data_IF_455125938097
#
_entry.id   IF_455125938097
#
_cell.length_a   1.000
_cell.length_b   1.000
_cell.length_c   1.000
_cell.angle_alpha   90.00
_cell.angle_beta   90.00
_cell.angle_gamma   90.00
#
_symmetry.space_group_name_H-M   'P 1'
#
loop_
_entity.id
_entity.type
_entity.pdbx_description
1 polymer ?
#
# COMPACT_ATOMS: atom_id res chain seq x y z
N UNK A 1 -0.80 -16.02 17.32
CA UNK A 1 -0.90 -14.63 16.68
C UNK A 1 -0.31 -13.98 15.97
N UNK A 2 -0.57 -13.63 14.60
CA UNK A 2 -0.70 -13.15 13.48
C UNK A 2 -0.45 -11.42 13.82
N UNK A 3 -0.18 -10.46 13.58
CA UNK A 3 -0.44 -9.12 13.52
C UNK A 3 -0.13 -8.68 12.25
N UNK A 4 -1.34 -7.68 11.95
CA UNK A 4 -1.43 -6.78 10.61
C UNK A 4 -1.47 -5.85 10.96
N UNK A 5 -0.55 -4.93 10.08
CA UNK A 5 -0.59 -2.90 10.60
C UNK A 5 -1.03 -2.34 9.35
N UNK A 6 -2.29 -1.49 8.88
CA UNK A 6 -2.56 -1.34 7.56
C UNK A 6 -2.09 0.59 8.09
N UNK A 7 -1.28 1.17 7.10
CA UNK A 7 -0.60 2.65 7.15
C UNK A 7 -1.34 3.64 5.96
N UNK A 8 -1.41 4.96 5.76
CA UNK A 8 -1.05 5.74 4.92
C UNK A 8 0.16 5.97 4.92
N UNK A 9 0.54 6.38 3.46
CA UNK A 9 2.27 6.72 3.35
C UNK A 9 2.44 7.98 3.83
N UNK A 10 2.06 9.20 4.07
CA UNK A 10 2.23 10.70 4.99
C UNK A 10 2.43 9.97 6.37
N UNK A 11 1.55 9.04 7.03
CA UNK A 11 1.50 9.05 8.23
C UNK A 11 2.85 7.91 8.72
N UNK A 12 2.81 6.91 7.81
CA UNK A 12 3.67 6.01 8.00
C UNK A 12 5.41 6.85 7.83
N UNK A 13 5.45 7.51 7.21
CA UNK A 13 6.83 8.14 6.94
C UNK A 13 6.97 9.37 8.34
N UNK A 14 5.89 10.07 8.51
CA UNK A 14 6.00 11.40 9.45
C UNK A 14 5.82 11.23 11.14
N UNK A 15 4.96 9.98 11.27
CA UNK A 15 4.41 9.98 12.85
C UNK A 15 6.00 9.08 13.74
N UNK A 16 6.31 9.77 14.28
CA UNK A 16 7.93 8.86 15.33
C UNK A 16 6.94 7.67 15.71
N UNK A 17 5.83 7.66 16.06
CA UNK A 17 5.39 6.14 17.19
C UNK A 17 5.66 4.90 15.88
N UNK A 18 6.00 5.42 14.66
CA UNK A 18 5.96 4.06 13.69
C UNK A 18 7.50 3.76 14.08
N UNK A 19 8.36 4.62 13.97
CA UNK A 19 9.72 4.11 14.00
C UNK A 19 9.94 3.90 15.65
N UNK A 20 9.22 4.14 16.62
CA UNK A 20 9.39 3.83 17.83
C UNK A 20 8.67 2.63 17.84
N UNK A 21 7.65 1.66 17.76
CA UNK A 21 7.24 0.61 17.64
C UNK A 21 7.94 -0.34 16.76
N UNK A 22 8.36 -0.24 15.46
CA UNK A 22 9.46 -0.98 14.96
C UNK A 22 10.62 -1.59 15.92
N UNK A 23 11.14 -0.55 16.97
CA UNK A 23 12.27 -1.01 17.68
C UNK A 23 12.07 -1.74 18.63
N UNK A 24 10.80 -2.13 18.87
CA UNK A 24 10.28 -3.31 19.68
C UNK A 24 10.02 -4.47 19.26
N UNK A 25 10.32 -4.32 17.81
CA UNK A 25 10.05 -5.70 17.08
C UNK A 25 10.47 -6.84 17.78
N UNK A 26 11.94 -6.60 17.86
CA UNK A 26 12.85 -7.98 18.12
C UNK A 26 13.52 -7.72 19.80
N UNK A 27 12.79 -7.28 20.56
CA UNK A 27 12.75 -7.11 22.24
C UNK A 27 12.66 -8.31 22.92
N UNK A 28 12.60 -9.02 23.45
CA UNK A 28 12.48 -10.04 24.36
C UNK A 28 10.97 -9.94 24.98
N UNK A 29 10.77 -8.95 26.05
CA UNK A 29 9.13 -8.64 26.10
C UNK A 29 8.36 -8.00 25.46
N UNK A 30 8.64 -7.61 24.41
CA UNK A 30 7.63 -7.01 23.13
C UNK A 30 7.36 -7.19 21.78
N UNK A 31 8.20 -8.22 21.49
CA UNK A 31 8.09 -8.60 20.30
C UNK A 31 6.71 -9.45 20.09
N UNK A 32 6.42 -9.58 19.22
CA UNK A 32 5.24 -9.98 18.64
C UNK A 32 5.47 -11.42 17.47
N UNK A 33 6.67 -11.77 17.19
CA UNK A 33 7.31 -13.12 16.37
C UNK A 33 6.85 -12.21 14.83
N UNK A 34 7.13 -10.32 14.72
CA UNK A 34 6.94 -10.26 13.17
C UNK A 34 6.02 -9.70 12.85
N UNK A 35 5.35 -8.33 12.17
CA UNK A 35 3.88 -7.74 12.03
C UNK A 35 4.21 -7.84 10.39
N UNK A 36 3.11 -8.20 9.96
CA UNK A 36 3.03 -7.84 8.44
C UNK A 36 2.70 -5.95 8.20
N UNK A 37 3.30 -5.47 7.55
CA UNK A 37 2.32 -4.11 7.47
C UNK A 37 2.37 -3.50 6.00
N UNK A 38 1.41 -2.99 5.92
CA UNK A 38 0.72 -2.78 4.73
C UNK A 38 0.75 -1.34 4.46
N UNK A 39 1.14 -0.67 3.49
CA UNK A 39 1.18 0.80 3.65
C UNK A 39 0.35 1.05 1.99
N UNK A 40 -0.69 1.66 2.56
CA UNK A 40 -1.71 2.09 1.20
C UNK A 40 -1.36 3.69 0.78
N UNK A 41 -0.28 3.44 -0.28
CA UNK A 41 0.67 4.64 -0.67
C UNK A 41 0.06 5.18 -1.94
N UNK A 42 -0.73 6.21 -1.62
CA UNK A 42 -1.53 6.40 -2.80
C UNK A 42 -0.95 8.15 -2.90
N UNK A 43 0.02 8.21 -2.92
CA UNK A 43 0.80 9.10 -3.20
C UNK A 43 0.66 10.69 -2.72
N UNK A 44 -0.37 10.55 -1.63
CA UNK A 44 -0.62 12.51 -1.00
C UNK A 44 -0.96 11.63 0.09
N UNK A 45 -0.72 12.76 1.01
CA UNK A 45 -1.16 12.80 2.38
C UNK A 45 -2.05 14.63 2.36
N UNK A 46 -3.40 14.02 2.41
CA UNK A 46 -4.55 15.12 1.97
C UNK A 46 -4.02 15.85 1.32
N UNK A 47 -4.05 17.30 0.99
CA UNK A 47 -3.34 17.77 0.09
C UNK A 47 -1.74 17.72 -0.68
N UNK A 48 -0.81 17.88 0.74
CA UNK A 48 0.67 17.08 0.47
C UNK A 48 1.66 16.55 0.04
N UNK A 49 2.43 16.92 -1.15
CA UNK A 49 2.96 15.42 -1.78
C UNK A 49 4.15 15.21 -1.29
N UNK A 50 4.19 14.15 -1.28
CA UNK A 50 5.32 12.96 -1.20
C UNK A 50 6.44 13.46 -0.78
N UNK A 51 7.10 14.89 -1.49
CA UNK A 51 8.27 15.29 -1.91
C UNK A 51 8.63 16.55 -0.21
N UNK A 52 7.21 16.12 -0.26
CA UNK A 52 7.20 17.71 1.25
C UNK A 52 7.07 17.21 2.26
N UNK A 53 6.80 15.03 2.55
CA UNK A 53 6.03 14.99 3.74
C UNK A 53 7.09 14.11 4.21
N UNK A 54 8.38 13.38 3.56
CA UNK A 54 9.23 13.40 4.20
C UNK A 54 10.72 13.34 3.52
N UNK A 55 11.78 13.07 3.89
CA UNK A 55 13.33 13.22 3.38
C UNK A 55 14.17 11.98 2.66
N UNK A 56 12.98 10.85 2.31
CA UNK A 56 13.56 9.47 1.63
C UNK A 56 12.92 9.24 0.02
N UNK A 57 13.34 8.49 -0.58
CA UNK A 57 12.62 8.06 -1.73
C UNK A 57 10.99 7.31 -1.34
N UNK A 58 11.19 6.70 -0.26
CA UNK A 58 10.15 5.81 -0.32
C UNK A 58 9.08 6.40 1.03
N UNK A 59 7.86 6.26 1.41
CA UNK A 59 7.61 5.76 2.77
C UNK A 59 7.49 4.93 3.31
N UNK A 60 7.94 3.72 2.99
CA UNK A 60 8.34 2.57 3.98
C UNK A 60 9.69 2.63 4.54
N UNK A 61 11.10 3.80 3.72
CA UNK A 61 12.26 4.07 4.46
C UNK A 61 12.49 3.53 5.99
N UNK A 62 11.48 4.14 6.40
CA UNK A 62 11.76 3.91 8.24
C UNK A 62 11.94 2.29 8.43
N UNK A 63 11.02 1.79 7.82
CA UNK A 63 11.35 0.35 8.08
C UNK A 63 12.66 -0.54 8.17
N UNK A 64 14.08 0.26 7.47
CA UNK A 64 14.75 -0.27 7.05
C UNK A 64 15.55 -0.13 8.43
N UNK A 65 15.22 0.52 9.93
CA UNK A 65 15.92 0.71 10.82
C UNK A 65 15.82 -0.44 11.55
N UNK A 66 15.14 -1.82 11.17
CA UNK A 66 15.05 -2.78 11.67
C UNK A 66 15.66 -4.25 10.67
N UNK A 67 16.09 -3.66 9.61
CA UNK A 67 16.02 -4.19 8.28
C UNK A 67 14.99 -5.12 8.16
N UNK A 68 13.42 -4.61 8.11
CA UNK A 68 12.68 -5.55 7.53
C UNK A 68 12.39 -5.58 5.96
N UNK A 69 12.12 -6.43 5.46
CA UNK A 69 12.19 -6.73 3.22
C UNK A 69 10.45 -5.87 3.22
N UNK A 70 11.48 -5.04 2.10
CA UNK A 70 10.19 -4.02 1.97
C UNK A 70 10.02 -4.19 0.30
N UNK A 71 8.49 -4.79 0.27
CA UNK A 71 8.05 -5.19 -1.42
C UNK A 71 7.30 -3.62 -1.59
N UNK A 72 8.20 -3.42 -3.08
CA UNK A 72 7.09 -2.27 -3.52
C UNK A 72 6.14 -2.84 -4.52
N UNK A 73 5.01 -3.06 -4.63
CA UNK A 73 4.25 -3.28 -5.77
C UNK A 73 2.88 -2.24 -6.37
N UNK A 74 2.97 -2.68 -7.65
CA UNK A 74 1.91 -1.75 -8.52
C UNK A 74 0.73 -2.25 -7.98
N UNK A 75 -0.38 -1.20 -7.14
CA UNK A 75 -1.71 -1.96 -6.71
C UNK A 75 -2.54 -2.50 -8.16
N UNK A 76 -2.17 -1.75 -9.78
CA UNK A 76 -3.13 -1.97 -10.52
C UNK A 76 -3.01 -3.35 -10.75
N UNK A 77 -1.68 -3.97 -10.82
CA UNK A 77 -1.78 -5.66 -11.02
C UNK A 77 -2.07 -6.52 -9.63
N UNK A 78 -3.31 -6.58 -9.51
CA UNK A 78 -4.06 -7.46 -8.09
C UNK A 78 -3.07 -8.93 -8.57
N UNK A 79 -2.81 -9.76 -9.08
CA UNK A 79 -1.98 -11.01 -9.07
C UNK A 79 -0.68 -10.49 -8.71
N UNK A 80 0.26 -9.53 -9.24
CA UNK A 80 1.71 -9.13 -8.28
C UNK A 80 0.93 -9.09 -6.75
N UNK A 81 0.11 -8.18 -6.56
CA UNK A 81 -0.21 -7.97 -5.00
C UNK A 81 -0.05 -8.87 -4.84
N UNK A 82 -1.34 -10.05 -4.78
CA UNK A 82 -1.33 -11.00 -4.00
C UNK A 82 -0.20 -12.08 -3.68
N UNK A 83 0.98 -12.07 -4.54
CA UNK A 83 2.19 -12.84 -5.01
C UNK A 83 3.22 -12.70 -3.89
N UNK A 84 3.08 -10.98 -3.82
CA UNK A 84 3.75 -10.39 -2.84
C UNK A 84 3.11 -10.46 -1.47
N UNK A 85 2.45 -10.19 -1.30
CA UNK A 85 1.55 -10.54 -0.08
C UNK A 85 1.71 -12.07 0.22
N UNK A 86 1.79 -12.98 -0.30
CA UNK A 86 2.10 -14.66 -0.07
C UNK A 86 3.69 -14.30 0.13
N UNK A 87 4.37 -13.73 -0.26
CA UNK A 87 6.20 -14.04 0.26
C UNK A 87 6.15 -13.19 1.56
N UNK A 88 5.16 -11.83 1.93
CA UNK A 88 5.27 -11.17 3.12
C UNK A 88 5.07 -12.43 4.03
N UNK A 89 4.10 -13.08 3.92
CA UNK A 89 3.39 -14.29 4.70
C UNK A 89 4.37 -15.25 4.94
N UNK A 90 5.05 -15.70 3.89
CA UNK A 90 5.67 -16.52 4.23
C UNK A 90 7.50 -16.03 4.84
N UNK A 91 7.50 -14.95 4.83
CA UNK A 91 8.72 -14.56 5.28
C UNK A 91 8.30 -14.25 6.57
N UNK A 92 7.53 -13.69 7.17
CA UNK A 92 7.18 -13.59 8.88
C UNK A 92 6.66 -14.51 9.12
N UNK A 93 6.32 -15.97 8.85
CA UNK A 93 6.27 -17.19 9.59
C UNK A 93 7.45 -17.90 9.53
N UNK A 94 8.56 -17.67 8.36
CA UNK A 94 9.45 -18.48 8.79
C UNK A 94 11.05 -17.85 9.38
N UNK A 95 11.01 -16.58 9.58
CA UNK A 95 11.79 -15.44 10.10
C UNK A 95 11.49 -15.29 11.28
N UNK A 96 9.83 -14.82 11.16
CA UNK A 96 9.03 -14.20 12.98
C UNK A 96 10.17 -12.54 13.01
N UNK A 97 9.66 -12.24 11.73
CA UNK A 97 10.19 -10.90 11.67
C UNK A 97 9.75 -9.41 10.79
N UNK A 98 9.31 -9.14 11.36
CA UNK A 98 8.61 -7.59 10.55
C UNK A 98 8.65 -7.80 8.95
N UNK A 99 7.58 -7.14 7.85
CA UNK A 99 8.07 -7.31 6.73
C UNK A 99 6.73 -6.36 5.79
N UNK A 100 7.11 -5.44 5.15
CA UNK A 100 6.42 -4.16 5.00
C UNK A 100 6.07 -4.32 3.16
N UNK A 101 4.78 -4.52 3.08
CA UNK A 101 4.00 -4.25 1.68
C UNK A 101 3.80 -2.65 1.28
N UNK A 102 4.55 -1.61 0.14
CA UNK A 102 4.13 -0.79 0.30
C UNK A 102 3.62 -1.13 -1.42
N UNK A 103 2.02 -0.85 -1.12
CA UNK A 103 0.49 -0.84 -2.74
C UNK A 103 0.97 0.71 -2.79
N UNK A 104 1.49 0.84 -3.66
CA UNK A 104 1.61 2.33 -4.76
C UNK A 104 0.36 2.19 -5.46
N UNK A 105 -0.38 3.07 -5.23
CA UNK A 105 -1.69 3.41 -6.18
C UNK A 105 -2.04 4.79 -5.88
N UNK A 106 -3.53 4.81 -5.98
CA UNK A 106 -3.41 6.79 -6.13
C UNK A 106 -5.21 6.91 -5.62
N UNK A 107 -5.34 7.80 -5.02
CA UNK A 107 -6.44 8.05 -4.69
C UNK A 107 -7.55 8.81 -5.74
N UNK A 108 -8.41 8.50 -5.92
CA UNK A 108 -9.89 8.79 -6.81
C UNK A 108 -10.56 9.84 -6.47
N UNK A 109 -10.91 10.01 -5.00
CA UNK A 109 -11.73 11.69 -4.72
C UNK A 109 -10.42 12.45 -4.12
N UNK A 110 -10.86 13.71 -3.55
CA UNK A 110 -10.06 14.47 -2.95
C UNK A 110 -10.24 13.30 -1.17
N UNK A 111 -9.67 14.28 0.03
CA UNK A 111 -9.41 13.50 1.11
C UNK A 111 -10.30 13.35 2.03
N UNK A 112 -11.44 14.27 1.74
CA UNK A 112 -12.90 13.44 1.51
C UNK A 112 -13.62 13.61 0.44
N UNK A 113 -14.99 13.05 0.17
CA UNK A 113 -15.27 13.08 -0.86
C UNK A 113 -16.08 13.93 -1.57
N UNK A 114 -15.87 15.26 -0.54
CA UNK A 114 -16.74 16.57 -0.91
C UNK A 114 -15.39 17.90 -0.97
N UNK A 115 -14.41 17.25 -0.67
CA UNK A 115 -12.65 18.34 -1.19
C UNK A 115 -12.80 18.29 -2.51
N UNK A 116 -12.13 19.61 -3.24
CA UNK A 116 -11.39 19.70 -4.64
C UNK A 116 -10.30 19.29 -4.67
N UNK A 117 -9.49 18.09 -4.98
CA UNK A 117 -8.44 17.98 -4.75
C UNK A 117 -7.51 19.03 -5.74
N UNK A 118 -7.89 19.16 -6.85
CA UNK A 118 -7.79 19.77 -8.39
C UNK A 118 -7.12 21.60 -7.52
N UNK A 119 -7.42 21.90 -6.75
CA UNK A 119 -6.80 23.02 -6.18
C UNK A 119 -5.43 23.41 -5.54
N UNK A 120 -5.17 21.90 -5.31
CA UNK A 120 -3.56 21.66 -4.98
C UNK A 120 -2.84 20.74 -5.53
N UNK A 121 -3.34 19.70 -5.99
CA UNK A 121 -2.58 18.74 -6.74
C UNK A 121 -3.36 18.35 -8.55
N UNK A 122 -3.35 19.61 -8.92
CA UNK A 122 -3.75 19.37 -10.45
C UNK A 122 -3.29 18.58 -11.60
N UNK A 123 -1.84 18.44 -11.41
CA UNK A 123 -1.31 17.61 -12.74
C UNK A 123 -1.60 15.92 -11.69
N UNK A 124 -1.39 16.36 -10.89
CA UNK A 124 -1.24 14.81 -10.06
C UNK A 124 -2.89 13.93 -10.89
N UNK A 125 -4.12 14.86 -10.35
CA UNK A 125 -5.62 14.67 -10.57
C UNK A 125 -5.65 14.87 -11.69
N UNK A 126 -5.40 15.70 -12.69
CA UNK A 126 -5.42 15.06 -14.37
C UNK A 126 -5.42 13.80 -14.91
N UNK A 127 -4.37 13.01 -14.42
CA UNK A 127 -3.71 11.91 -14.83
C UNK A 127 -4.95 10.99 -14.05
N UNK A 128 -4.75 10.79 -12.68
CA UNK A 128 -6.51 10.18 -11.73
C UNK A 128 -7.45 10.40 -12.87
N UNK A 129 -7.79 11.13 -13.25
CA UNK A 129 -9.27 11.23 -13.94
C UNK A 129 -9.25 10.32 -15.21
N UNK A 130 -7.74 10.53 -16.03
CA UNK A 130 -7.85 9.47 -17.11
C UNK A 130 -7.55 7.97 -16.63
N UNK A 131 -7.24 7.63 -15.51
CA UNK A 131 -6.86 6.28 -15.29
C UNK A 131 -8.52 5.18 -15.31
N UNK A 132 -8.31 3.96 -15.96
CA UNK A 132 -9.79 3.40 -15.93
C UNK A 132 -9.20 2.64 -14.59
N UNK A 133 -10.84 2.39 -13.65
CA UNK A 133 -10.67 1.35 -12.57
C UNK A 133 -9.82 0.05 -12.25
N UNK A 134 -8.95 -0.19 -11.67
CA UNK A 134 -8.38 -1.52 -11.12
C UNK A 134 -8.89 -2.46 -11.50
N UNK A 135 -10.10 -2.69 -10.77
CA UNK A 135 -11.32 -3.92 -11.08
C UNK A 135 -11.52 -3.90 -12.64
N UNK A 136 -12.22 -2.88 -13.09
CA UNK A 136 -12.45 -2.77 -14.96
C UNK A 136 -11.14 -3.48 -15.70
N UNK A 137 -9.73 -3.13 -15.28
CA UNK A 137 -8.83 -3.63 -15.98
C UNK A 137 -8.35 -4.55 -15.33
N UNK A 138 -8.71 -5.52 -14.49
CA UNK A 138 -8.61 -6.65 -14.10
C UNK A 138 -9.81 -7.91 -14.86
N UNK A 139 -10.88 -6.89 -14.81
CA UNK A 139 -11.95 -8.10 -15.28
C UNK A 139 -11.97 -7.96 -16.82
N UNK A 140 -11.37 -7.35 -17.99
CA UNK A 140 -11.46 -7.05 -18.89
C UNK A 140 -10.05 -7.80 -19.28
N UNK A 141 -9.29 -7.97 -18.65
CA UNK A 141 -8.33 -8.73 -18.83
C UNK A 141 -8.53 -10.16 -18.36
N UNK A 142 -8.91 -10.83 -17.65
CA UNK A 142 -9.82 -11.88 -17.21
C UNK A 142 -10.87 -12.60 -18.84
N UNK A 143 -11.75 -11.83 -18.97
CA UNK A 143 -12.07 -11.73 -19.89
C UNK A 143 -11.79 -12.23 -21.36
N UNK A 144 -10.72 -11.18 -21.38
CA UNK A 144 -9.89 -11.11 -22.92
C UNK A 144 -9.13 -12.86 -22.66
N UNK A 145 -8.79 -13.39 -21.64
CA UNK A 145 -8.09 -14.60 -21.21
C UNK A 145 -9.08 -15.64 -21.66
N UNK A 146 -10.63 -15.46 -21.34
CA UNK A 146 -11.22 -16.37 -20.95
C UNK A 146 -11.66 -17.54 -19.91
N UNK A 147 -10.92 -16.60 -18.79
CA UNK A 147 -10.82 -17.02 -17.49
C UNK A 147 -12.42 -16.58 -16.50
N UNK A 148 -13.21 -15.35 -17.20
CA UNK A 148 -13.86 -15.14 -16.60
C UNK A 148 -14.71 -14.56 -17.61
N UNK A 149 -16.37 -15.44 -17.80
CA UNK A 149 -17.46 -14.63 -18.89
C UNK A 149 -17.81 -13.25 -18.48
N UNK A 150 -18.38 -11.92 -19.05
CA UNK A 150 -19.16 -10.77 -19.05
C UNK A 150 -20.08 -11.16 -18.34
N UNK A 151 -21.13 -12.30 -18.42
CA UNK A 151 -22.17 -12.77 -17.70
C UNK A 151 -21.82 -12.70 -15.87
N UNK A 152 -20.66 -13.54 -15.49
CA UNK A 152 -20.22 -14.12 -14.27
C UNK A 152 -19.48 -12.67 -13.90
N UNK A 153 -18.63 -11.67 -14.42
CA UNK A 153 -18.52 -10.40 -13.80
C UNK A 153 -19.59 -9.23 -13.41
N UNK A 154 -20.98 -9.37 -14.71
CA UNK A 154 -21.67 -8.32 -14.04
C UNK A 154 -22.90 -8.94 -13.10
N UNK A 155 -22.67 -10.10 -12.36
CA UNK A 155 -23.62 -10.51 -11.53
C UNK A 155 -23.04 -10.33 -10.34
N UNK A 156 -21.76 -9.76 -10.50
CA UNK A 156 -21.02 -9.76 -8.95
C UNK A 156 -20.68 -8.09 -9.08
N UNK A 157 -21.18 -7.48 -9.69
CA UNK A 157 -20.35 -5.89 -9.55
C UNK A 157 -22.15 -5.08 -9.13
#
# INVERSE_FOLDING_TARGET
VMSILLHGDAAFAGQGVVYETFHLSDLPSYTTNGTIHVVVNNQIGFTTDPRMARSSPYPTDVARVVNAPIFHVNADDPEAVMYVCSVAAEWRNTFNKDVVVDLVCYRRRGHNEMDEPMFTQPLMYKQIHKQVPVLKKYADKLIADGTVTLQEFEVHV
#
